data_IF_067519079009
#
_entry.id   IF_067519079009
#
_cell.length_a   1.000
_cell.length_b   1.000
_cell.length_c   1.000
_cell.angle_alpha   90.00
_cell.angle_beta   90.00
_cell.angle_gamma   90.00
#
_symmetry.space_group_name_H-M   'P 1'
#
loop_
_entity.id
_entity.type
_entity.pdbx_description
1 polymer ?
#
# COMPACT_ATOMS: atom_id res chain seq x y z
N UNK A 1 -10.59 -3.94 -14.01
CA UNK A 1 -10.76 -2.57 -14.32
C UNK A 1 -10.06 -1.60 -12.85
N UNK A 2 -9.20 -0.86 -13.38
CA UNK A 2 -8.89 0.13 -12.13
C UNK A 2 -9.19 1.78 -12.24
N UNK A 3 -9.84 2.04 -13.08
CA UNK A 3 -10.04 3.55 -13.55
C UNK A 3 -11.52 3.82 -12.84
N UNK A 4 -12.80 3.16 -13.39
CA UNK A 4 -13.75 3.31 -12.72
C UNK A 4 -14.30 3.37 -10.66
N UNK A 5 -13.38 2.80 -10.47
CA UNK A 5 -13.29 2.31 -8.97
C UNK A 5 -12.81 3.49 -8.22
N UNK A 6 -12.05 4.48 -8.77
CA UNK A 6 -11.54 5.49 -8.41
C UNK A 6 -12.16 6.98 -9.46
N UNK A 7 -13.23 6.74 -10.27
CA UNK A 7 -13.18 7.77 -10.87
C UNK A 7 -13.59 9.14 -9.89
N UNK A 8 -14.66 9.00 -8.62
CA UNK A 8 -14.77 10.15 -7.77
C UNK A 8 -13.94 10.54 -6.67
N UNK A 9 -12.73 9.71 -6.76
CA UNK A 9 -11.44 9.76 -5.60
C UNK A 9 -10.50 10.85 -6.06
N UNK A 10 -10.52 11.92 -5.65
CA UNK A 10 -8.93 12.98 -5.59
C UNK A 10 -7.78 12.76 -4.62
N UNK A 11 -6.68 11.80 -5.12
CA UNK A 11 -5.69 11.08 -4.45
C UNK A 11 -5.94 10.54 -3.55
N UNK A 12 -5.27 9.78 -2.75
CA UNK A 12 -5.09 8.91 -1.87
C UNK A 12 -5.19 7.48 -2.63
N UNK A 13 -5.07 7.31 -3.84
CA UNK A 13 -5.05 5.60 -4.20
C UNK A 13 -4.47 4.87 -3.54
N UNK A 14 -3.01 4.87 -3.10
CA UNK A 14 -2.83 3.83 -1.98
C UNK A 14 -2.36 4.31 -0.70
N UNK A 15 -2.41 3.05 0.10
CA UNK A 15 -2.16 3.25 1.69
C UNK A 15 -0.84 2.19 1.59
N UNK A 16 0.01 2.69 2.48
CA UNK A 16 1.36 1.40 3.42
C UNK A 16 1.02 1.47 4.58
N UNK A 17 0.76 -0.15 4.82
CA UNK A 17 1.15 -0.69 5.96
C UNK A 17 2.10 -0.66 6.64
N UNK A 18 2.76 -0.30 7.69
CA UNK A 18 3.96 -0.72 8.29
C UNK A 18 4.10 -2.61 9.09
N UNK A 19 4.87 -2.93 8.48
CA UNK A 19 4.79 -4.75 8.55
C UNK A 19 6.06 -4.64 9.98
N UNK A 20 5.65 -5.96 10.49
CA UNK A 20 7.30 -6.04 11.10
C UNK A 20 8.69 -6.32 10.62
N UNK A 21 9.55 -6.15 10.90
CA UNK A 21 10.94 -6.40 10.11
C UNK A 21 11.02 -7.83 9.65
N UNK A 22 11.82 -8.24 8.01
CA UNK A 22 11.96 -8.61 7.77
C UNK A 22 12.91 -10.40 8.47
N UNK A 23 12.59 -11.41 8.31
CA UNK A 23 13.55 -12.47 8.77
C UNK A 23 14.61 -12.67 8.12
N UNK A 24 15.54 -12.56 9.13
CA UNK A 24 17.16 -12.92 8.24
C UNK A 24 17.91 -11.65 8.68
N UNK A 25 17.57 -10.60 7.90
CA UNK A 25 17.67 -9.46 7.69
C UNK A 25 17.34 -7.96 8.94
N UNK A 26 16.38 -8.20 9.32
CA UNK A 26 15.48 -7.62 10.32
C UNK A 26 15.18 -6.36 9.51
N UNK A 27 15.34 -6.22 8.53
CA UNK A 27 14.60 -4.91 7.64
C UNK A 27 13.62 -4.37 7.75
N UNK A 28 13.26 -3.33 7.91
CA UNK A 28 11.81 -2.99 8.04
C UNK A 28 11.35 -2.73 7.16
N UNK A 29 10.11 -3.10 6.99
CA UNK A 29 9.34 -4.04 5.73
C UNK A 29 7.63 -3.34 5.94
N UNK A 30 6.97 -2.68 4.55
CA UNK A 30 5.79 -2.30 4.29
C UNK A 30 4.96 -2.65 3.13
N UNK A 31 4.10 -3.17 3.35
CA UNK A 31 3.16 -3.65 2.16
C UNK A 31 2.39 -1.97 1.15
N UNK A 32 2.25 -2.06 0.59
CA UNK A 32 1.26 -0.79 -0.55
C UNK A 32 0.20 -1.69 -0.85
N UNK A 33 -0.53 -0.96 -0.79
CA UNK A 33 -2.06 -1.60 -1.62
C UNK A 33 -2.65 -0.33 -2.42
N UNK A 34 -4.02 -0.54 -3.49
CA UNK A 34 -4.54 0.07 -3.69
C UNK A 34 -5.53 -0.01 -2.85
N UNK A 35 -6.29 1.27 -2.86
CA UNK A 35 -7.14 1.08 -1.49
C UNK A 35 -8.92 1.13 -2.72
#
# INVERSE_FOLDING_TARGET
>A
VVAPRYASRNGGYTRILKLGPRHGDNAPMARIELV
#
